data_IF_053936847969
#
_entry.id   IF_053936847969
#
_cell.length_a   1.000
_cell.length_b   1.000
_cell.length_c   1.000
_cell.angle_alpha   90.00
_cell.angle_beta   90.00
_cell.angle_gamma   90.00
#
_symmetry.space_group_name_H-M   'P 1'
#
loop_
_entity.id
_entity.type
_entity.pdbx_description
1 polymer ?
#
# COMPACT_ATOMS: atom_id res chain seq x y z
N UNK A 1 -28.80 51.28 -30.37
CA UNK A 1 -29.26 50.68 -29.40
C UNK A 1 -28.26 49.34 -30.00
N UNK A 2 -27.07 49.09 -29.39
CA UNK A 2 -26.21 47.84 -29.55
C UNK A 2 -26.46 46.84 -28.21
N UNK A 3 -27.34 45.69 -28.23
CA UNK A 3 -27.21 45.08 -27.20
C UNK A 3 -25.73 44.56 -27.04
N UNK A 4 -25.21 44.81 -25.68
CA UNK A 4 -24.33 43.34 -25.10
C UNK A 4 -24.33 42.38 -24.91
N UNK A 5 -24.74 41.22 -25.41
CA UNK A 5 -24.17 40.19 -24.70
C UNK A 5 -23.28 39.57 -24.06
N UNK A 6 -23.20 39.67 -22.70
CA UNK A 6 -22.56 39.39 -21.83
C UNK A 6 -22.70 37.69 -21.58
N UNK A 7 -21.46 36.69 -22.40
CA UNK A 7 -21.43 35.41 -22.25
C UNK A 7 -20.57 35.73 -20.97
N UNK A 8 -21.60 34.93 -20.04
CA UNK A 8 -20.73 34.37 -18.66
C UNK A 8 -20.20 33.44 -19.23
N UNK A 9 -18.87 33.76 -19.69
CA UNK A 9 -17.79 32.35 -19.20
C UNK A 9 -18.07 31.94 -17.80
N UNK A 10 -18.79 30.67 -17.45
CA UNK A 10 -18.91 29.57 -16.39
C UNK A 10 -17.73 28.81 -16.52
N UNK A 11 -16.84 29.36 -15.91
CA UNK A 11 -15.85 28.22 -15.82
C UNK A 11 -16.51 27.11 -14.91
N UNK A 12 -16.28 26.20 -15.68
CA UNK A 12 -16.38 24.54 -15.08
C UNK A 12 -15.32 24.92 -14.19
N UNK A 13 -15.20 24.77 -13.08
CA UNK A 13 -14.51 24.70 -12.08
C UNK A 13 -14.61 22.90 -11.60
N UNK A 14 -14.66 22.06 -12.73
CA UNK A 14 -14.75 20.76 -12.45
C UNK A 14 -13.16 20.36 -12.44
N UNK A 15 -13.06 20.25 -10.93
CA UNK A 15 -11.50 19.61 -10.77
C UNK A 15 -11.42 18.06 -10.87
N UNK A 16 -11.32 17.94 -12.59
CA UNK A 16 -10.80 16.62 -12.62
C UNK A 16 -9.47 16.27 -11.76
N UNK A 17 -9.41 15.68 -11.05
CA UNK A 17 -8.57 14.93 -9.95
C UNK A 17 -9.59 13.67 -10.38
N UNK A 18 -8.16 13.11 -10.51
CA UNK A 18 -7.69 11.60 -10.48
C UNK A 18 -7.14 10.95 -9.70
N UNK A 19 -7.75 10.74 -8.58
CA UNK A 19 -7.04 10.80 -7.17
C UNK A 19 -7.48 9.01 -7.03
N UNK A 20 -6.14 8.53 -7.14
CA UNK A 20 -6.12 6.98 -6.63
C UNK A 20 -5.28 7.72 -5.41
N UNK A 21 -5.66 7.21 -4.18
CA UNK A 21 -5.53 7.67 -3.05
C UNK A 21 -5.53 6.26 -1.74
N UNK A 22 -4.68 6.28 -1.63
CA UNK A 22 -4.52 5.05 -0.19
C UNK A 22 -4.90 5.71 1.13
N UNK A 23 -6.04 5.29 1.89
CA UNK A 23 -6.46 5.66 3.06
C UNK A 23 -7.29 4.68 3.87
N UNK A 24 -8.26 4.85 4.75
CA UNK A 24 -8.68 4.32 5.49
C UNK A 24 -9.99 4.98 5.47
N UNK A 25 -11.08 4.00 5.57
CA UNK A 25 -12.50 4.31 6.22
C UNK A 25 -12.92 4.20 7.26
N UNK A 26 -13.57 5.77 7.50
CA UNK A 26 -13.74 6.02 9.18
C UNK A 26 -15.17 6.61 9.19
N UNK A 27 -16.24 5.70 9.97
CA UNK A 27 -17.38 7.44 10.24
C UNK A 27 -18.15 7.22 8.94
N UNK A 28 -17.95 6.71 7.81
CA UNK A 28 -18.98 6.71 6.62
C UNK A 28 -18.13 7.65 5.65
N UNK A 29 -16.57 8.32 6.11
CA UNK A 29 -15.99 8.92 5.04
C UNK A 29 -14.49 8.17 4.76
N UNK A 30 -14.11 8.43 4.05
CA UNK A 30 -12.74 8.39 3.47
C UNK A 30 -11.63 9.10 4.26
N UNK A 31 -10.59 8.82 5.05
CA UNK A 31 -9.28 9.55 4.83
C UNK A 31 -8.39 8.88 4.84
N UNK A 32 -7.38 10.11 3.78
CA UNK A 32 -6.15 9.28 3.05
C UNK A 32 -5.16 9.73 3.95
N UNK A 33 -4.20 9.05 3.35
CA UNK A 33 -2.68 9.20 4.24
C UNK A 33 -2.31 10.33 3.90
N UNK A 34 -2.49 11.43 3.13
CA UNK A 34 -2.58 12.47 3.37
C UNK A 34 -3.45 13.53 4.17
N UNK A 35 -3.89 13.04 5.03
CA UNK A 35 -4.84 13.75 5.76
C UNK A 35 -5.79 14.64 5.47
N UNK A 36 -6.07 13.87 4.13
CA UNK A 36 -7.52 14.94 3.40
C UNK A 36 -8.32 13.83 3.58
N UNK A 37 -9.59 14.28 4.28
CA UNK A 37 -11.21 14.04 4.39
C UNK A 37 -12.23 13.68 3.08
N UNK A 38 -12.58 13.06 2.70
CA UNK A 38 -13.39 12.49 1.30
C UNK A 38 -14.61 11.99 1.63
N UNK A 39 -15.69 12.83 1.78
CA UNK A 39 -17.42 12.30 2.28
C UNK A 39 -17.76 12.14 1.25
N UNK A 40 -18.36 10.65 0.57
CA UNK A 40 -18.79 9.90 -0.47
C UNK A 40 -20.14 10.58 -0.76
N UNK A 41 -20.29 11.12 -1.84
CA UNK A 41 -21.32 11.64 -2.53
C UNK A 41 -22.66 10.67 -3.57
N UNK A 42 -21.16 10.56 -3.80
CA UNK A 42 -22.44 9.62 -5.39
C UNK A 42 -21.39 8.21 -5.21
N UNK A 43 -21.51 7.62 -5.97
CA UNK A 43 -21.28 5.81 -5.79
C UNK A 43 -21.67 5.54 -7.48
N UNK A 44 -20.02 5.54 -7.97
CA UNK A 44 -20.25 4.69 -9.80
C UNK A 44 -19.83 3.47 -9.47
N UNK A 45 -19.46 3.03 -8.64
CA UNK A 45 -19.05 1.28 -8.20
C UNK A 45 -20.69 0.57 -7.16
N UNK A 46 -19.94 -0.45 -7.73
CA UNK A 46 -20.93 -1.23 -7.18
C UNK A 46 -20.40 -2.35 -6.10
N UNK A 47 -21.15 -2.81 -5.17
CA UNK A 47 -20.45 -3.83 -4.15
C UNK A 47 -19.11 -2.81 -2.98
N UNK A 48 -18.97 -1.85 -2.25
CA UNK A 48 -18.12 -1.65 -1.38
C UNK A 48 -18.63 -2.30 -0.51
N UNK A 49 -17.89 -3.24 0.32
CA UNK A 49 -17.95 -3.94 1.32
C UNK A 49 -17.48 -3.30 2.35
N UNK A 50 -18.31 -3.32 3.51
CA UNK A 50 -18.69 -2.86 4.31
C UNK A 50 -17.36 -3.00 5.56
N UNK A 51 -16.52 -4.41 5.37
CA UNK A 51 -15.12 -4.47 6.33
C UNK A 51 -14.18 -4.23 5.71
N UNK A 52 -13.96 -3.30 4.69
CA UNK A 52 -12.98 -2.88 3.82
C UNK A 52 -12.44 -1.61 5.19
N UNK A 53 -11.66 -2.25 5.95
CA UNK A 53 -10.68 -0.94 7.23
C UNK A 53 -10.09 -0.09 5.95
N UNK A 54 -8.97 -0.47 5.35
CA UNK A 54 -7.89 0.31 4.37
C UNK A 54 -8.21 -0.17 2.96
N UNK A 55 -7.86 1.11 2.23
CA UNK A 55 -8.09 0.65 1.00
C UNK A 55 -7.32 1.87 -0.12
N UNK A 56 -7.14 1.72 -1.23
CA UNK A 56 -7.02 2.37 -2.51
C UNK A 56 -8.37 2.91 -2.90
N UNK A 57 -8.77 4.31 -3.54
CA UNK A 57 -10.13 4.37 -3.30
C UNK A 57 -9.40 5.37 -5.16
N UNK A 58 -10.61 4.86 -6.28
CA UNK A 58 -10.69 6.27 -7.44
C UNK A 58 -11.90 6.88 -7.11
N UNK A 59 -11.89 8.08 -7.18
CA UNK A 59 -12.98 9.05 -7.33
C UNK A 59 -12.14 10.48 -8.32
N UNK A 60 -13.61 10.97 -7.79
CA UNK A 60 -13.72 12.47 -8.83
C UNK A 60 -14.22 13.03 -7.48
N UNK A 61 -13.20 14.73 -7.51
CA UNK A 61 -13.40 15.83 -6.75
C UNK A 61 -14.66 16.48 -7.13
N UNK A 62 -15.91 15.95 -6.66
CA UNK A 62 -17.47 17.22 -7.08
C UNK A 62 -17.22 18.59 -6.60
N UNK A 63 -16.76 18.66 -4.87
CA UNK A 63 -16.50 19.67 -4.37
C UNK A 63 -15.61 19.92 -3.69
N UNK A 64 -14.86 21.11 -2.99
CA UNK A 64 -14.45 21.41 -1.60
C UNK A 64 -15.19 22.31 -0.81
N UNK A 65 -15.27 20.83 0.60
CA UNK A 65 -16.14 21.59 1.56
C UNK A 65 -15.22 22.46 2.78
N UNK A 66 -13.96 22.10 2.79
CA UNK A 66 -13.04 22.58 3.87
C UNK A 66 -11.60 22.93 3.02
N UNK A 67 -11.18 23.19 4.27
CA UNK A 67 -9.69 23.59 4.06
C UNK A 67 -8.66 21.86 3.42
N UNK A 68 -9.10 20.64 3.79
CA UNK A 68 -8.62 19.24 3.71
C UNK A 68 -9.74 18.24 3.52
N UNK A 69 -11.07 18.96 3.07
CA UNK A 69 -12.69 18.00 3.27
C UNK A 69 -12.73 18.86 2.03
N UNK A 70 -13.46 17.34 1.11
CA UNK A 70 -13.88 17.21 -0.16
C UNK A 70 -15.23 16.27 -0.27
N UNK A 71 -16.47 16.64 -0.93
CA UNK A 71 -17.14 15.93 -1.29
C UNK A 71 -16.93 15.13 -2.91
N UNK A 72 -16.84 13.91 -3.01
CA UNK A 72 -16.49 12.83 -3.84
C UNK A 72 -17.29 12.20 -4.65
N UNK A 73 -17.42 11.67 -5.93
CA UNK A 73 -17.87 10.14 -6.40
C UNK A 73 -16.63 9.02 -6.77
N UNK A 74 -17.03 7.93 -6.05
CA UNK A 74 -16.17 6.81 -5.78
C UNK A 74 -16.53 6.28 -7.20
N UNK A 75 -15.64 5.75 -8.00
CA UNK A 75 -15.36 5.02 -8.85
C UNK A 75 -15.56 3.75 -8.84
N UNK A 76 -14.19 3.19 -7.70
CA UNK A 76 -13.28 2.11 -7.97
C UNK A 76 -13.28 1.98 -6.04
N UNK A 77 -12.96 1.16 -5.62
CA UNK A 77 -12.44 0.51 -4.39
C UNK A 77 -11.48 -0.53 -4.31
N UNK A 78 -10.31 -0.82 -3.98
CA UNK A 78 -9.32 -1.58 -3.98
C UNK A 78 -9.07 -2.22 -2.41
N UNK A 79 -9.43 -3.14 -1.63
CA UNK A 79 -9.18 -3.19 -0.24
C UNK A 79 -7.26 -3.59 -0.38
N UNK A 80 -6.83 -2.92 0.75
CA UNK A 80 -5.52 -3.27 1.39
C UNK A 80 -5.41 -4.47 2.26
N UNK A 81 -4.58 -5.31 1.97
CA UNK A 81 -4.32 -6.61 2.92
C UNK A 81 -3.43 -5.27 4.01
N UNK A 82 -3.97 -5.99 5.07
CA UNK A 82 -3.54 -4.90 6.52
C UNK A 82 -3.52 -5.72 7.46
N UNK A 83 -1.80 -6.16 8.21
CA UNK A 83 -1.82 -6.74 9.16
C UNK A 83 -1.01 -5.93 10.32
N UNK A 84 -0.57 -6.19 11.43
CA UNK A 84 -0.13 -5.58 12.42
C UNK A 84 1.38 -6.21 12.37
N UNK A 85 2.44 -5.53 12.35
CA UNK A 85 4.20 -6.31 12.69
C UNK A 85 3.94 -7.07 13.91
N UNK A 86 4.55 -7.78 14.05
CA UNK A 86 4.33 -9.17 15.06
C UNK A 86 6.45 -8.43 15.76
N UNK A 87 6.05 -8.73 16.87
CA UNK A 87 7.62 -8.62 17.75
C UNK A 87 8.54 -10.03 17.73
N UNK A 88 9.52 -9.99 17.65
CA UNK A 88 10.24 -11.58 17.02
C UNK A 88 10.31 -12.35 18.51
N UNK A 89 10.44 -11.45 19.74
CA UNK A 89 10.39 -12.18 20.99
C UNK A 89 9.22 -12.99 21.20
N UNK A 90 7.63 -12.36 21.25
CA UNK A 90 6.45 -12.93 21.20
C UNK A 90 5.91 -13.52 20.40
N UNK A 91 6.45 -14.03 19.37
CA UNK A 91 5.54 -15.18 18.68
C UNK A 91 6.85 -16.51 18.78
N UNK A 92 5.83 -17.53 19.04
CA UNK A 92 6.29 -19.18 19.04
C UNK A 92 5.88 -19.95 17.44
N UNK A 93 5.08 -19.27 16.77
CA UNK A 93 4.58 -19.59 15.68
C UNK A 93 5.63 -19.40 15.03
N UNK A 94 6.38 -20.62 14.40
CA UNK A 94 7.57 -21.17 13.21
C UNK A 94 7.70 -20.79 12.01
N UNK A 95 5.94 -20.95 11.51
CA UNK A 95 5.42 -20.21 10.07
C UNK A 95 5.51 -19.14 9.89
N UNK A 96 5.16 -18.25 10.67
CA UNK A 96 5.17 -16.58 10.95
C UNK A 96 6.90 -16.32 10.63
N UNK A 97 8.19 -17.25 10.78
CA UNK A 97 9.37 -16.74 10.21
C UNK A 97 9.80 -17.28 9.50
N UNK A 98 9.18 -18.29 8.74
CA UNK A 98 9.65 -18.67 7.12
C UNK A 98 9.89 -17.37 6.30
N UNK A 99 11.23 -17.09 5.09
CA UNK A 99 11.48 -16.69 4.26
C UNK A 99 11.56 -16.70 3.46
N UNK A 100 10.41 -17.24 2.57
CA UNK A 100 9.91 -17.53 1.18
C UNK A 100 10.63 -16.59 -0.16
N UNK A 101 11.08 -16.55 -0.92
CA UNK A 101 11.07 -15.20 -1.75
C UNK A 101 9.64 -14.70 -2.26
N UNK A 102 9.75 -13.54 -1.99
CA UNK A 102 9.04 -12.14 -3.32
C UNK A 102 9.61 -11.27 -3.82
N UNK A 103 8.77 -10.25 -4.45
CA UNK A 103 9.59 -9.12 -4.58
C UNK A 103 8.97 -7.89 -4.53
N UNK A 104 9.21 -6.91 -4.19
CA UNK A 104 8.76 -5.50 -3.74
C UNK A 104 9.11 -4.80 -4.86
N UNK A 105 7.90 -4.39 -5.39
CA UNK A 105 7.48 -3.28 -6.43
C UNK A 105 7.90 -1.79 -5.92
N UNK A 106 7.43 -1.47 -4.71
CA UNK A 106 7.36 -0.66 -4.26
C UNK A 106 6.87 -0.50 -2.74
N UNK A 107 7.92 0.59 -1.71
CA UNK A 107 7.78 0.88 -0.17
C UNK A 107 7.71 2.45 -0.24
N UNK A 108 6.86 2.33 0.96
CA UNK A 108 7.45 4.02 1.53
C UNK A 108 6.24 3.70 2.72
N UNK A 109 6.64 4.97 3.43
CA UNK A 109 5.43 5.47 4.63
C UNK A 109 4.65 6.39 4.13
N UNK A 110 3.56 6.31 4.98
CA UNK A 110 2.21 7.49 4.69
C UNK A 110 0.95 6.67 5.73
N UNK A 111 0.29 7.49 6.27
CA UNK A 111 -0.76 7.58 7.33
C UNK A 111 -0.09 6.36 8.58
N UNK A 112 0.81 6.61 8.71
CA UNK A 112 1.00 5.52 9.89
C UNK A 112 1.42 4.25 9.28
N UNK A 113 1.73 3.89 8.34
CA UNK A 113 1.83 2.92 8.29
C UNK A 113 3.46 2.55 6.72
N UNK A 114 3.59 1.61 7.16
CA UNK A 114 4.71 0.87 6.19
C UNK A 114 3.79 0.01 4.91
N UNK A 115 3.57 1.09 3.89
CA UNK A 115 3.16 0.70 2.86
C UNK A 115 4.00 0.12 1.84
N UNK A 116 3.57 -1.55 1.19
CA UNK A 116 4.14 -1.74 -0.29
C UNK A 116 3.42 -2.29 -1.20
N UNK A 117 3.71 -2.35 -2.49
CA UNK A 117 3.12 -3.43 -3.58
C UNK A 117 4.46 -4.27 -3.38
N UNK A 118 3.87 -5.50 -3.30
CA UNK A 118 4.32 -6.68 -3.37
C UNK A 118 3.81 -7.58 -4.72
N UNK A 119 5.21 -8.27 -5.22
CA UNK A 119 4.76 -9.41 -6.00
C UNK A 119 4.58 -11.21 -5.65
N UNK A 120 4.07 -11.91 -5.50
CA UNK A 120 4.06 -13.19 -5.17
C UNK A 120 3.67 -13.99 -6.05
N UNK A 121 4.98 -14.88 -6.29
CA UNK A 121 4.94 -16.47 -6.88
C UNK A 121 3.92 -17.34 -6.38
N UNK A 122 2.96 -17.53 -7.21
CA UNK A 122 1.87 -18.17 -7.31
C UNK A 122 1.81 -19.37 -7.89
N UNK A 123 1.59 -20.86 -7.68
CA UNK A 123 1.45 -21.98 -8.84
C UNK A 123 0.12 -21.72 -9.49
N UNK A 124 0.29 -21.93 -10.61
CA UNK A 124 -1.03 -21.53 -11.53
C UNK A 124 -1.81 -23.01 -11.04
N UNK A 125 -2.89 -22.27 -10.93
CA UNK A 125 -4.08 -23.24 -10.24
C UNK A 125 -4.15 -23.49 -9.07
N UNK A 126 -3.55 -22.53 -8.35
CA UNK A 126 -3.46 -23.13 -6.72
C UNK A 126 -4.43 -22.30 -6.49
N UNK A 127 -5.27 -22.74 -5.01
CA UNK A 127 -6.03 -22.00 -4.10
C UNK A 127 -5.06 -21.71 -2.76
N UNK A 128 -3.76 -22.04 -2.25
CA UNK A 128 -3.15 -21.57 -1.26
C UNK A 128 -3.28 -20.60 -1.31
N UNK A 129 -3.69 -20.09 -0.26
CA UNK A 129 -3.21 -18.62 0.61
C UNK A 129 -1.20 -18.34 1.37
N UNK A 130 -1.35 -17.68 0.70
CA UNK A 130 0.33 -17.57 1.31
C UNK A 130 0.71 -16.76 2.82
N UNK A 131 1.06 -16.53 3.73
CA UNK A 131 1.15 -15.65 4.84
C UNK A 131 2.07 -14.67 4.58
N UNK A 132 1.87 -13.34 5.00
CA UNK A 132 2.88 -12.30 4.81
C UNK A 132 2.94 -11.99 6.29
N UNK A 133 4.22 -11.36 7.06
CA UNK A 133 4.72 -10.85 7.99
C UNK A 133 5.35 -10.09 8.25
N UNK A 134 5.63 -8.92 8.80
CA UNK A 134 6.41 -7.52 9.21
C UNK A 134 6.75 -8.35 10.43
N UNK A 135 7.94 -8.48 10.79
CA UNK A 135 8.47 -9.06 11.67
C UNK A 135 9.62 -8.28 12.27
N UNK A 136 9.01 -7.12 13.41
CA UNK A 136 10.57 -6.18 14.44
C UNK A 136 11.23 -7.05 15.02
N UNK A 137 12.84 -6.74 14.47
CA UNK A 137 13.89 -7.37 15.20
C UNK A 137 14.43 -6.18 16.19
N UNK A 138 14.06 -6.20 17.39
CA UNK A 138 14.29 -5.66 18.65
C UNK A 138 16.24 -5.43 18.84
N UNK A 139 16.70 -6.25 18.15
CA UNK A 139 18.39 -6.34 18.11
C UNK A 139 19.34 -4.93 17.73
N UNK A 140 18.15 -4.01 17.37
CA UNK A 140 19.34 -2.89 16.83
C UNK A 140 19.26 -1.91 18.32
N UNK A 141 20.67 -1.58 18.53
CA UNK A 141 21.29 -0.91 19.59
C UNK A 141 21.73 0.36 19.31
N UNK A 142 21.31 0.67 18.20
CA UNK A 142 21.27 2.20 17.27
C UNK A 142 19.65 2.70 17.76
N UNK A 143 20.08 3.92 18.64
CA UNK A 143 18.70 5.02 19.30
C UNK A 143 18.30 5.39 17.70
N UNK A 144 16.88 5.52 17.88
CA UNK A 144 15.87 6.15 16.08
C UNK A 144 16.06 4.91 15.12
N UNK A 145 16.72 3.52 15.21
CA UNK A 145 16.82 3.19 14.24
C UNK A 145 15.81 1.79 14.52
N UNK A 146 14.82 1.58 13.78
CA UNK A 146 14.11 0.23 13.53
C UNK A 146 14.11 -0.69 12.64
N UNK A 147 14.50 -2.11 12.92
CA UNK A 147 14.97 -3.32 12.26
C UNK A 147 13.56 -4.09 11.57
N UNK A 148 13.50 -4.29 10.84
CA UNK A 148 12.47 -5.10 10.56
C UNK A 148 12.92 -6.47 9.76
N UNK A 149 11.95 -7.75 9.17
CA UNK A 149 12.42 -8.50 8.07
C UNK A 149 10.77 -8.70 7.80
N UNK A 150 10.59 -8.70 6.69
CA UNK A 150 9.62 -8.70 5.63
C UNK A 150 9.47 -10.55 5.89
N UNK A 151 8.64 -11.61 6.07
CA UNK A 151 8.55 -13.01 6.09
C UNK A 151 7.23 -13.40 5.12
N UNK A 152 7.81 -14.27 4.64
CA UNK A 152 6.66 -14.69 3.28
C UNK A 152 6.72 -16.10 4.02
N UNK A 153 5.79 -16.94 3.72
CA UNK A 153 5.38 -18.45 3.71
C UNK A 153 4.73 -18.76 2.86
N UNK A 154 4.95 -19.22 1.91
CA UNK A 154 4.51 -19.78 0.77
C UNK A 154 4.12 -21.58 0.56
N UNK A 155 4.23 -21.77 2.07
CA UNK A 155 3.75 -23.01 1.78
C UNK A 155 4.18 -24.01 0.94
N UNK A 156 5.58 -24.13 0.52
CA UNK A 156 6.16 -25.25 -0.48
C UNK A 156 5.62 -24.61 -1.89
N UNK A 157 4.91 -23.32 -2.07
CA UNK A 157 4.80 -22.85 -3.35
C UNK A 157 5.87 -21.77 -3.71
N UNK A 158 7.27 -22.44 -3.48
CA UNK A 158 8.80 -21.48 -4.16
C UNK A 158 8.79 -21.87 -5.45
N UNK A 159 8.64 -20.93 -5.89
CA UNK A 159 9.60 -20.60 -7.97
C UNK A 159 11.14 -20.50 -7.51
N UNK A 160 11.42 -22.19 -8.46
CA UNK A 160 12.95 -21.74 -8.20
C UNK A 160 13.09 -22.75 -9.77
N UNK A 161 15.10 -22.17 -10.20
CA UNK A 161 15.30 -22.42 -11.65
C UNK A 161 14.61 -21.71 -12.39
N UNK A 162 14.11 -22.67 -13.51
CA UNK A 162 13.49 -22.05 -15.09
C UNK A 162 12.12 -22.36 -14.73
N UNK A 163 11.53 -22.70 -13.41
CA UNK A 163 10.05 -22.89 -13.23
C UNK A 163 8.85 -22.03 -14.02
N UNK A 164 8.07 -22.93 -14.71
CA UNK A 164 7.62 -21.84 -15.65
C UNK A 164 5.50 -21.67 -15.46
N UNK A 165 5.68 -23.06 -14.51
CA UNK A 165 4.35 -23.29 -13.64
C UNK A 165 3.88 -21.82 -12.91
N UNK A 166 4.09 -20.69 -12.54
CA UNK A 166 3.87 -19.73 -11.67
C UNK A 166 3.05 -18.57 -12.59
N UNK A 167 2.64 -17.82 -11.54
CA UNK A 167 2.31 -16.50 -11.92
C UNK A 167 2.40 -15.27 -10.73
N UNK A 168 2.68 -14.32 -11.52
CA UNK A 168 3.45 -13.29 -10.56
C UNK A 168 1.70 -12.91 -9.98
N UNK A 169 1.49 -12.59 -8.42
CA UNK A 169 0.42 -11.86 -8.56
C UNK A 169 0.38 -10.67 -7.90
N UNK A 170 -0.07 -9.22 -7.84
CA UNK A 170 0.46 -8.42 -7.58
C UNK A 170 -0.35 -7.61 -6.41
N UNK A 171 0.02 -7.43 -5.12
CA UNK A 171 -0.95 -6.81 -3.97
C UNK A 171 0.06 -5.94 -3.52
N UNK A 172 -1.03 -5.14 -2.63
CA UNK A 172 -0.89 -3.57 -1.80
C UNK A 172 -1.19 -4.39 -0.42
N UNK A 173 0.30 -4.19 0.78
CA UNK A 173 -0.39 -4.86 2.02
C UNK A 173 0.79 -3.76 3.01
N UNK A 174 -0.32 -3.17 4.13
CA UNK A 174 0.15 -2.42 5.10
C UNK A 174 0.06 -2.41 6.37
N UNK A 175 1.45 -2.27 6.78
CA UNK A 175 1.44 -2.51 8.10
C UNK A 175 1.47 -0.78 8.89
N UNK A 176 0.25 -0.89 9.96
CA UNK A 176 0.27 -0.25 10.84
C UNK A 176 1.74 -0.33 12.18
N UNK A 177 2.69 0.89 11.96
CA UNK A 177 3.48 1.43 12.62
C UNK A 177 3.57 2.50 13.70
N UNK A 178 2.27 3.59 13.16
CA UNK A 178 2.24 4.39 14.27
C UNK A 178 1.77 3.79 15.38
N UNK A 179 2.61 4.83 16.52
CA UNK A 179 3.05 4.29 17.71
C UNK A 179 3.77 3.25 18.47
N UNK A 180 4.37 2.90 17.49
CA UNK A 180 5.53 1.61 17.85
C UNK A 180 6.95 2.22 17.68
N UNK A 181 7.56 3.58 17.29
CA UNK A 181 8.34 4.15 17.53
C UNK A 181 8.07 5.97 18.55
N UNK A 182 9.34 5.38 19.79
CA UNK A 182 9.49 6.07 20.40
C UNK A 182 9.73 7.82 20.00
N UNK A 183 10.38 7.86 19.12
CA UNK A 183 10.87 9.34 18.50
C UNK A 183 9.42 10.14 17.60
N UNK A 184 9.50 11.38 17.08
CA UNK A 184 8.86 11.47 16.11
C UNK A 184 9.40 11.07 14.70
N UNK A 185 10.46 11.08 14.52
CA UNK A 185 11.63 10.47 13.60
C UNK A 185 11.70 9.46 13.64
N UNK A 186 11.93 8.42 13.08
CA UNK A 186 12.66 6.44 12.86
C UNK A 186 13.14 6.78 11.53
N UNK A 187 14.51 5.88 11.45
CA UNK A 187 15.01 5.09 10.39
C UNK A 187 14.42 3.72 10.64
N UNK A 188 13.77 3.17 9.13
CA UNK A 188 13.45 2.04 9.39
C UNK A 188 14.00 1.31 8.22
N UNK A 189 14.91 0.18 8.96
CA UNK A 189 15.65 -0.64 7.87
C UNK A 189 14.61 -1.94 7.41
N UNK A 190 14.33 -2.52 6.50
CA UNK A 190 13.74 -3.81 6.27
C UNK A 190 14.75 -4.69 5.62
N UNK A 191 14.63 -5.44 5.64
CA UNK A 191 14.55 -6.80 4.84
C UNK A 191 14.00 -7.85 4.46
N UNK A 192 14.00 -8.14 2.99
CA UNK A 192 13.42 -9.72 3.13
C UNK A 192 14.45 -10.83 2.14
N UNK A 193 13.77 -11.82 1.75
CA UNK A 193 14.22 -12.84 0.87
C UNK A 193 13.73 -12.71 -0.95
N UNK A 194 14.04 -12.06 -1.73
CA UNK A 194 14.12 -11.65 -3.01
C UNK A 194 13.98 -12.35 -4.18
N UNK A 195 13.33 -12.81 -4.99
CA UNK A 195 13.68 -13.58 -6.13
C UNK A 195 14.44 -12.37 -7.21
N UNK A 196 15.26 -13.11 -7.71
CA UNK A 196 15.83 -12.70 -9.00
C UNK A 196 15.97 -13.19 -10.02
N UNK A 197 16.11 -13.17 -11.19
CA UNK A 197 16.17 -13.87 -12.48
C UNK A 197 17.24 -13.24 -12.64
N UNK A 198 18.15 -14.55 -13.13
CA UNK A 198 19.37 -14.27 -13.75
C UNK A 198 19.65 -15.27 -15.10
N UNK A 199 19.90 -15.15 -15.98
CA UNK A 199 20.02 -15.57 -17.34
C UNK A 199 18.66 -16.78 -17.69
N UNK A 200 17.74 -16.00 -17.34
CA UNK A 200 16.73 -16.63 -17.65
C UNK A 200 15.87 -18.08 -16.10
N UNK A 201 17.01 -18.01 -15.39
CA UNK A 201 16.60 -18.55 -14.30
C UNK A 201 16.64 -17.82 -12.91
N UNK A 202 15.57 -18.30 -12.22
CA UNK A 202 15.41 -17.61 -10.49
C UNK A 202 15.95 -18.38 -10.20
N UNK A 203 16.93 -17.18 -8.97
CA UNK A 203 17.22 -17.24 -8.30
C UNK A 203 17.21 -16.46 -6.79
N UNK A 204 17.52 -17.01 -5.68
CA UNK A 204 17.27 -15.85 -4.35
C UNK A 204 18.52 -15.33 -3.99
N UNK A 205 18.22 -14.17 -3.44
CA UNK A 205 18.81 -12.93 -2.80
C UNK A 205 18.18 -12.08 -1.55
N UNK A 206 18.97 -11.95 -0.40
CA UNK A 206 18.27 -11.13 0.70
C UNK A 206 18.87 -9.58 0.17
N UNK A 207 17.29 -8.89 0.27
CA UNK A 207 17.66 -7.57 -0.40
C UNK A 207 17.47 -6.75 0.76
N UNK A 208 17.64 -5.36 1.12
CA UNK A 208 17.65 -4.44 1.97
C UNK A 208 16.84 -2.76 1.33
N UNK A 209 15.94 -2.41 1.86
CA UNK A 209 15.57 -0.79 2.04
C UNK A 209 15.72 0.06 3.54
N UNK A 210 15.93 1.17 3.44
CA UNK A 210 15.85 1.83 4.45
C UNK A 210 14.68 3.23 3.88
N UNK A 211 13.65 3.13 4.52
CA UNK A 211 12.57 4.26 5.02
C UNK A 211 12.97 4.96 6.20
N UNK A 212 12.86 6.44 5.91
CA UNK A 212 12.89 7.33 6.53
C UNK A 212 11.27 7.76 6.84
N UNK A 213 10.97 6.89 8.38
CA UNK A 213 9.44 7.60 8.76
C UNK A 213 9.83 9.04 9.54
N UNK A 214 8.59 10.02 9.14
CA UNK A 214 8.47 11.08 10.04
C UNK A 214 7.43 11.28 10.84
N UNK A 215 6.66 11.40 11.99
CA UNK A 215 5.53 11.63 12.60
C UNK A 215 5.71 13.37 12.52
N UNK A 216 5.27 13.80 11.93
CA UNK A 216 4.89 15.47 11.89
C UNK A 216 3.54 15.34 12.70
N UNK A 217 3.13 16.13 13.41
CA UNK A 217 1.67 16.32 14.27
C UNK A 217 0.81 17.02 12.52
N UNK A 218 0.28 16.58 11.91
CA UNK A 218 -0.29 16.73 10.82
C UNK A 218 0.59 16.85 9.43
N UNK A 219 1.68 16.65 9.59
CA UNK A 219 2.20 16.79 8.58
C UNK A 219 2.48 15.09 7.76
N UNK A 220 2.45 14.79 6.05
CA UNK A 220 3.08 13.31 5.52
C UNK A 220 4.00 13.81 5.01
N UNK A 221 5.02 13.64 5.22
CA UNK A 221 6.41 13.49 3.83
C UNK A 221 5.86 12.18 3.16
N UNK A 222 6.35 12.31 1.66
CA UNK A 222 6.15 11.23 0.92
C UNK A 222 7.98 11.13 0.01
N UNK A 223 8.55 10.61 0.64
CA UNK A 223 10.03 10.12 0.08
C UNK A 223 9.87 9.06 -0.59
N UNK A 224 9.73 8.94 -1.94
CA UNK A 224 9.89 7.81 -3.31
C UNK A 224 11.42 7.72 -2.91
N UNK A 225 12.20 7.09 -2.46
CA UNK A 225 13.27 5.91 -3.02
C UNK A 225 12.92 5.19 -3.65
N UNK A 226 12.91 4.94 -5.09
CA UNK A 226 13.55 3.74 -6.27
C UNK A 226 12.38 4.12 -7.27
N UNK A 227 12.96 4.41 -8.83
CA UNK A 227 12.55 4.46 -9.87
C UNK A 227 11.96 3.16 -10.21
N UNK A 228 11.15 2.28 -9.79
CA UNK A 228 9.82 1.38 -10.19
C UNK A 228 9.12 2.37 -11.08
N UNK A 229 8.88 2.15 -12.50
CA UNK A 229 7.72 2.01 -13.13
C UNK A 229 6.22 1.76 -12.39
N UNK A 230 5.68 2.90 -12.43
CA UNK A 230 4.17 2.85 -11.77
C UNK A 230 3.39 2.15 -12.77
N UNK A 231 3.02 0.82 -12.17
CA UNK A 231 1.81 -0.30 -12.26
C UNK A 231 0.55 0.76 -13.26
N UNK A 232 0.11 0.61 -14.75
CA UNK A 232 -0.62 1.41 -14.79
C UNK A 232 -1.51 0.23 -14.89
N UNK A 233 -2.91 0.23 -13.92
CA UNK A 233 -3.94 -0.19 -13.47
C UNK A 233 -4.77 -0.73 -14.89
N UNK A 234 -4.03 -1.87 -15.52
CA UNK A 234 -5.31 -2.37 -16.49
C UNK A 234 -6.59 -2.68 -15.76
N UNK A 235 -7.94 -2.57 -16.14
CA UNK A 235 -9.06 -3.05 -15.85
C UNK A 235 -9.53 -4.72 -15.58
N UNK A 236 -9.51 -5.07 -14.65
CA UNK A 236 -9.78 -6.48 -14.00
C UNK A 236 -9.21 -7.32 -13.59
N UNK A 237 -8.85 -7.37 -12.38
CA UNK A 237 -8.59 -8.07 -11.37
C UNK A 237 -9.54 -8.52 -10.32
N UNK A 238 -10.76 -9.12 -10.51
CA UNK A 238 -11.70 -9.05 -9.10
C UNK A 238 -11.15 -10.45 -8.63
N UNK A 239 -10.71 -10.21 -7.52
CA UNK A 239 -10.45 -11.04 -6.35
C UNK A 239 -11.33 -11.50 -5.36
N UNK A 240 -12.03 -12.90 -5.44
CA UNK A 240 -12.96 -13.32 -4.75
C UNK A 240 -12.48 -13.52 -3.20
#
# INVERSE_FOLDING_TARGET
>A
MTALCLISCQKDDTLQYFNTTMGNFSDGKFISDQGNTFNIKELACQNVSDTIARAIIVCDVLSKTGEKEYDIRLHDVSGVFTKTPVDSTSVTDSTIFVEDPLSIGEMWCSGGYINMFIYIPMKSGSTQAHLINLVRNDASAEEGVYEFVLKHNAYGEVMTGKDTDFVLGGTYVSFPVAGMFKEDKATIRIRWTAHKEVEGAWSVETERNVLEYSWEKGGFEHKVSNTAPRPTFSQGCHWM
#
